data_IF_030807486505
#
_entry.id   IF_030807486505
#
_cell.length_a   1.000
_cell.length_b   1.000
_cell.length_c   1.000
_cell.angle_alpha   90.00
_cell.angle_beta   90.00
_cell.angle_gamma   90.00
#
_symmetry.space_group_name_H-M   'P 1'
#
loop_
_entity.id
_entity.type
_entity.pdbx_description
1 polymer ?
#
# COMPACT_ATOMS: atom_id res chain seq x y z
N UNK A 1 -21.17 4.68 20.40
CA UNK A 1 -21.16 3.61 19.79
C UNK A 1 -20.01 2.54 19.44
N UNK A 2 -20.34 1.62 19.93
CA UNK A 2 -18.80 0.49 19.34
C UNK A 2 -18.41 0.40 17.80
N UNK A 3 -17.58 1.19 17.54
CA UNK A 3 -16.94 0.48 16.29
C UNK A 3 -15.93 -0.84 16.64
N UNK A 4 -16.47 -1.84 16.34
CA UNK A 4 -15.94 -2.54 15.98
C UNK A 4 -15.08 -2.40 14.69
N UNK A 5 -13.72 -2.34 15.01
CA UNK A 5 -12.57 -1.63 13.99
C UNK A 5 -12.04 -3.14 13.67
N UNK A 6 -12.86 -3.87 12.30
CA UNK A 6 -12.43 -4.80 11.91
C UNK A 6 -11.21 -5.40 11.36
N UNK A 7 -10.45 -6.29 11.95
CA UNK A 7 -9.91 -6.68 11.71
C UNK A 7 -9.60 -8.10 10.65
N UNK A 8 -9.02 -8.23 9.25
CA UNK A 8 -7.77 -7.38 8.83
C UNK A 8 -8.47 -6.19 8.41
N UNK A 9 -7.76 -4.93 8.14
CA UNK A 9 -7.57 -3.48 7.47
C UNK A 9 -7.76 -3.34 6.61
N UNK A 10 -7.03 -4.36 5.79
CA UNK A 10 -6.36 -4.54 4.23
C UNK A 10 -6.57 -6.43 4.26
N UNK A 11 -7.29 -6.79 4.05
CA UNK A 11 -8.07 -8.08 3.80
C UNK A 11 -7.12 -8.42 2.20
N UNK A 12 -6.63 -10.31 2.31
CA UNK A 12 -6.65 -10.69 1.01
C UNK A 12 -4.40 -10.83 1.61
N UNK A 13 -3.58 -10.59 0.02
CA UNK A 13 -2.40 -10.84 0.46
C UNK A 13 -1.79 -9.05 0.55
N UNK A 14 -1.32 -9.07 2.12
CA UNK A 14 -0.79 -8.15 2.61
C UNK A 14 0.00 -7.94 3.33
N UNK A 15 1.27 -8.99 3.03
CA UNK A 15 2.63 -8.57 4.29
C UNK A 15 3.13 -7.54 4.25
N UNK A 16 3.85 -7.64 5.15
CA UNK A 16 4.87 -6.60 5.60
C UNK A 16 4.19 -5.17 6.04
N UNK A 17 3.04 -4.95 6.17
CA UNK A 17 2.78 -3.65 6.23
C UNK A 17 3.75 -2.77 6.73
N UNK A 18 4.05 -1.31 5.81
CA UNK A 18 4.94 -0.04 6.78
C UNK A 18 4.20 0.89 6.03
N UNK A 19 3.93 1.47 7.51
CA UNK A 19 3.18 2.59 7.11
C UNK A 19 3.55 4.23 7.85
N UNK A 20 3.26 5.36 7.46
CA UNK A 20 3.61 6.68 7.79
C UNK A 20 2.46 7.36 8.13
N UNK A 21 2.77 8.97 8.35
CA UNK A 21 1.88 10.02 8.28
C UNK A 21 2.22 11.44 7.85
N UNK A 22 1.69 11.59 6.93
CA UNK A 22 2.16 12.84 6.20
C UNK A 22 0.94 14.08 6.15
N UNK A 23 1.10 15.26 6.90
CA UNK A 23 0.03 16.16 6.44
C UNK A 23 -1.71 15.69 6.66
N UNK A 24 -2.04 14.77 7.76
CA UNK A 24 -2.80 14.44 8.26
C UNK A 24 -3.65 12.79 7.30
N UNK A 25 -2.43 12.79 6.90
CA UNK A 25 -3.31 11.50 5.68
C UNK A 25 -1.73 10.12 6.43
N UNK A 26 -2.45 8.96 6.86
CA UNK A 26 -1.56 7.83 6.38
C UNK A 26 -1.59 7.27 5.15
N UNK A 27 -0.06 6.89 4.90
CA UNK A 27 0.13 6.19 3.54
C UNK A 27 0.65 4.82 3.96
N UNK A 28 0.31 4.07 3.45
CA UNK A 28 0.98 2.04 3.42
C UNK A 28 1.19 1.48 2.75
N UNK A 29 2.29 0.99 2.51
CA UNK A 29 2.94 0.28 1.27
C UNK A 29 2.98 -1.44 1.94
N UNK A 30 2.66 -1.96 0.94
CA UNK A 30 2.70 -3.94 1.03
C UNK A 30 4.05 -4.37 0.21
N UNK A 31 4.79 -5.28 0.95
CA UNK A 31 5.42 -6.41 0.12
C UNK A 31 4.54 -6.90 -0.65
N UNK A 32 4.99 -6.93 -2.54
CA UNK A 32 4.30 -7.89 -3.62
C UNK A 32 5.51 -8.51 -4.10
N UNK A 33 6.30 -9.49 -3.54
CA UNK A 33 7.73 -10.06 -3.97
C UNK A 33 7.31 -10.43 -5.34
N UNK A 34 7.11 -11.00 -6.68
CA UNK A 34 7.16 -11.45 -7.91
C UNK A 34 5.98 -10.35 -8.60
N UNK A 35 5.45 -9.80 -8.07
CA UNK A 35 3.98 -9.40 -8.28
C UNK A 35 4.31 -8.26 -8.58
N UNK A 36 4.00 -8.00 -10.09
CA UNK A 36 4.07 -6.88 -10.91
C UNK A 36 2.26 -5.90 -11.16
N UNK A 37 2.48 -4.90 -11.30
CA UNK A 37 3.42 -3.76 -10.50
C UNK A 37 3.19 -3.75 -9.40
N UNK A 38 4.54 -3.36 -8.68
CA UNK A 38 5.11 -3.87 -7.56
C UNK A 38 4.40 -2.96 -6.48
N UNK A 39 4.65 -3.03 -4.96
CA UNK A 39 4.61 -2.12 -3.97
C UNK A 39 3.51 -0.94 -3.77
N UNK A 40 1.97 -1.63 -3.69
CA UNK A 40 1.02 -0.82 -3.93
C UNK A 40 0.96 0.12 -2.50
N UNK A 41 0.55 1.52 -2.69
CA UNK A 41 0.66 2.93 -1.96
C UNK A 41 -1.08 2.77 -1.49
N UNK A 42 -1.51 2.67 -0.66
CA UNK A 42 -2.64 3.21 0.51
C UNK A 42 -2.66 4.30 0.72
N UNK A 43 -4.00 4.67 1.17
CA UNK A 43 -4.05 6.04 1.56
C UNK A 43 -5.40 6.30 2.67
N UNK A 44 -5.00 6.60 3.80
CA UNK A 44 -6.29 6.44 4.42
C UNK A 44 -6.19 7.72 5.34
N UNK A 45 -7.14 8.22 6.13
CA UNK A 45 -7.44 9.25 7.10
C UNK A 45 -7.66 8.95 8.29
N UNK A 46 -8.26 7.44 9.01
CA UNK A 46 -8.80 6.69 9.81
C UNK A 46 -7.77 5.97 10.20
N UNK A 47 -6.89 5.39 9.29
CA UNK A 47 -6.53 4.00 9.70
C UNK A 47 -7.39 2.91 10.08
N UNK A 48 -8.59 2.64 9.33
CA UNK A 48 -9.61 1.76 9.29
C UNK A 48 -10.06 1.71 7.92
N UNK A 49 -9.97 2.64 7.13
CA UNK A 49 -10.54 2.61 5.65
C UNK A 49 -9.57 3.26 5.01
N UNK A 50 -8.88 2.20 3.85
CA UNK A 50 -7.82 2.47 3.26
C UNK A 50 -8.00 2.32 1.73
N UNK A 51 -7.21 3.13 0.43
CA UNK A 51 -7.82 3.33 -0.44
C UNK A 51 -6.05 2.98 -1.67
N UNK A 52 -6.29 2.28 -2.55
CA UNK A 52 -5.04 1.92 -3.31
C UNK A 52 -5.16 3.30 -3.70
N UNK A 53 -3.60 4.26 -4.20
CA UNK A 53 -3.46 5.60 -5.05
C UNK A 53 -2.45 5.31 -6.29
N UNK A 54 -1.79 3.75 -6.21
CA UNK A 54 -0.87 4.01 -7.08
C UNK A 54 0.28 2.66 -6.47
N UNK A 55 1.01 2.57 -7.35
CA UNK A 55 2.36 1.36 -7.06
C UNK A 55 3.55 2.07 -6.97
N UNK A 56 4.59 1.73 -6.35
CA UNK A 56 5.84 2.50 -6.09
C UNK A 56 6.65 1.73 -7.79
N UNK A 57 6.65 0.50 -7.84
CA UNK A 57 6.93 -0.01 -9.14
C UNK A 57 5.98 -0.06 -10.06
N UNK A 58 6.06 0.95 -11.21
CA UNK A 58 5.24 0.71 -12.52
C UNK A 58 5.57 0.13 -13.70
N UNK A 59 5.06 0.13 -14.57
CA UNK A 59 5.95 0.08 -15.76
C UNK A 59 7.20 0.44 -16.35
N UNK A 60 6.85 2.01 -16.25
CA UNK A 60 8.33 2.88 -16.46
C UNK A 60 9.68 2.68 -15.97
N UNK A 61 9.44 2.60 -13.92
CA UNK A 61 10.38 2.55 -13.29
C UNK A 61 11.20 0.94 -13.69
N UNK A 62 10.38 0.33 -14.34
CA UNK A 62 11.28 -1.31 -14.44
C UNK A 62 12.17 -1.30 -16.36
N UNK A 63 11.50 -0.77 -16.81
CA UNK A 63 12.00 -0.32 -18.54
C UNK A 63 13.86 0.34 -18.06
N UNK A 64 13.83 0.69 -16.86
CA UNK A 64 15.14 1.75 -17.09
C UNK A 64 15.91 0.54 -16.31
N UNK A 65 15.85 -0.59 -15.30
CA UNK A 65 16.28 -1.86 -14.88
C UNK A 65 16.79 -2.89 -15.59
N UNK A 66 16.00 -3.28 -17.14
CA UNK A 66 16.21 -4.19 -17.90
C UNK A 66 16.72 -3.95 -18.98
N UNK A 67 17.55 -2.28 -18.95
CA UNK A 67 18.25 -1.86 -19.70
C UNK A 67 19.59 -2.05 -20.10
N UNK A 68 20.09 -2.94 -18.63
CA UNK A 68 21.58 -3.60 -18.65
C UNK A 68 21.82 -4.72 -19.04
#
# INVERSE_FOLDING_TARGET
MTSSEVNPIIPGFAPDPSVVLINDTFFLVISTFPIFPGLPIYASKDLVTWKQIGECVGVVSQRDRDSY
#
